data_IF_794577370346
#
_entry.id   IF_794577370346
#
_cell.length_a   1.000
_cell.length_b   1.000
_cell.length_c   1.000
_cell.angle_alpha   90.00
_cell.angle_beta   90.00
_cell.angle_gamma   90.00
#
_symmetry.space_group_name_H-M   'P 1'
#
loop_
_entity.id
_entity.type
_entity.pdbx_description
1 polymer ?
#
# COMPACT_ATOMS: atom_id res chain seq x y z
N UNK A 1 4.81 -17.76 11.30
CA UNK A 1 3.88 -17.94 10.05
C UNK A 1 2.94 -16.55 9.64
N UNK A 2 3.33 -15.97 8.34
CA UNK A 2 2.16 -14.51 8.36
C UNK A 2 0.87 -15.30 8.39
N UNK A 3 -0.27 -14.64 8.75
CA UNK A 3 -1.52 -14.89 9.16
C UNK A 3 -2.22 -15.12 7.87
N UNK A 4 -1.75 -14.35 6.36
CA UNK A 4 -2.91 -14.53 5.50
C UNK A 4 -1.49 -14.40 3.69
N UNK A 5 -1.09 -15.97 4.25
CA UNK A 5 0.48 -16.15 3.15
C UNK A 5 -0.08 -16.37 1.83
N UNK A 6 -1.53 -15.95 1.39
CA UNK A 6 -2.23 -16.25 0.35
C UNK A 6 -2.98 -14.94 -0.25
N UNK A 7 -2.77 -13.96 0.82
CA UNK A 7 -3.06 -12.53 0.47
C UNK A 7 -1.89 -11.83 -0.30
N UNK A 8 -2.38 -11.14 -1.29
CA UNK A 8 -1.52 -9.96 -2.29
C UNK A 8 -2.22 -8.54 -2.25
N UNK A 9 -1.16 -7.50 -1.60
CA UNK A 9 -0.98 -6.26 -2.28
C UNK A 9 -0.87 -6.07 -3.88
N UNK A 10 -1.45 -5.05 -4.12
CA UNK A 10 -2.06 -4.34 -5.23
C UNK A 10 -2.38 -3.15 -5.04
N UNK A 11 -1.82 -2.12 -5.88
CA UNK A 11 -1.93 -0.61 -6.54
C UNK A 11 -3.27 -0.43 -7.07
N UNK A 12 -3.98 0.70 -6.96
CA UNK A 12 -5.00 0.73 -7.07
C UNK A 12 -5.13 1.72 -8.23
N UNK A 13 -4.05 2.44 -8.09
CA UNK A 13 -3.70 3.85 -9.14
C UNK A 13 -2.33 4.05 -9.21
N UNK A 14 -1.71 4.98 -10.17
CA UNK A 14 -0.45 4.75 -10.01
C UNK A 14 0.21 5.68 -8.88
N UNK A 15 1.28 5.13 -8.53
CA UNK A 15 2.06 5.67 -7.47
C UNK A 15 2.65 7.20 -8.12
N UNK A 16 2.50 7.72 -6.98
CA UNK A 16 2.33 9.25 -7.11
C UNK A 16 3.96 9.53 -5.75
N UNK A 17 4.47 10.50 -6.29
CA UNK A 17 5.79 11.04 -6.20
C UNK A 17 5.67 12.64 -6.30
N UNK A 18 6.33 13.22 -5.12
CA UNK A 18 6.84 15.03 -5.02
C UNK A 18 8.10 14.77 -4.25
N UNK A 19 9.22 15.18 -4.73
CA UNK A 19 10.14 15.76 -3.53
C UNK A 19 10.93 14.17 -3.07
N UNK A 20 11.16 14.12 -2.21
CA UNK A 20 11.11 12.76 -0.95
C UNK A 20 10.42 11.65 -1.05
N UNK A 21 8.37 12.24 -0.83
CA UNK A 21 7.36 11.86 -0.52
C UNK A 21 6.89 11.20 -1.69
N UNK A 22 6.10 9.48 -1.21
CA UNK A 22 5.90 8.91 -2.47
C UNK A 22 4.21 8.92 -1.60
N UNK A 23 2.89 8.55 -2.41
CA UNK A 23 1.89 8.20 -2.26
C UNK A 23 1.47 6.83 -2.89
N UNK A 24 0.54 5.70 -2.26
CA UNK A 24 0.33 4.55 -3.12
C UNK A 24 -0.95 4.22 -2.40
N UNK A 25 -1.74 4.24 -3.49
CA UNK A 25 -2.89 3.22 -3.10
C UNK A 25 -3.16 2.16 -3.19
N UNK A 26 -3.89 1.20 -2.50
CA UNK A 26 -3.42 -0.38 -2.80
C UNK A 26 -5.07 -0.92 -2.10
N UNK A 27 -4.96 -2.18 -2.49
CA UNK A 27 -5.89 -2.98 -1.83
C UNK A 27 -4.93 -4.29 -1.57
N UNK A 28 -5.69 -5.27 -0.68
CA UNK A 28 -4.83 -6.61 0.07
C UNK A 28 -6.36 -7.44 -0.04
N UNK A 29 -5.71 -8.31 -0.58
CA UNK A 29 -6.65 -9.97 -0.26
C UNK A 29 -6.61 -11.18 -1.58
N UNK A 30 -7.09 -12.33 -1.62
CA UNK A 30 -7.11 -13.01 -2.05
C UNK A 30 -6.96 -13.03 -3.63
N UNK A 31 -6.29 -13.66 -4.75
CA UNK A 31 -6.57 -13.70 -6.15
C UNK A 31 -7.77 -14.06 -6.45
N UNK A 32 -8.44 -13.50 -6.70
CA UNK A 32 -9.83 -13.51 -8.07
C UNK A 32 -11.18 -13.38 -6.78
N UNK A 33 -10.50 -12.84 -5.69
CA UNK A 33 -11.76 -12.43 -4.48
C UNK A 33 -12.07 -10.86 -4.35
N UNK A 34 -12.99 -10.84 -3.86
CA UNK A 34 -12.85 -9.09 -3.56
C UNK A 34 -11.94 -8.81 -2.42
N UNK A 35 -11.54 -7.64 -2.49
CA UNK A 35 -10.32 -7.04 -1.41
C UNK A 35 -11.01 -7.23 0.25
N UNK A 36 -10.00 -7.88 0.70
CA UNK A 36 -10.61 -7.50 2.66
C UNK A 36 -10.18 -6.28 2.85
N UNK A 37 -9.20 -5.47 2.41
CA UNK A 37 -8.48 -4.28 2.68
C UNK A 37 -8.48 -3.65 1.52
N UNK A 38 -8.03 -2.03 2.09
CA UNK A 38 -8.13 -0.66 1.50
C UNK A 38 -7.00 -0.08 2.20
N UNK A 39 -6.00 0.18 1.38
CA UNK A 39 -5.62 1.87 2.12
C UNK A 39 -4.70 2.56 1.17
N UNK A 40 -3.76 3.60 2.06
CA UNK A 40 -3.57 4.58 1.75
C UNK A 40 -2.22 4.35 2.30
N UNK A 41 -1.13 4.62 1.43
CA UNK A 41 0.37 4.92 1.94
C UNK A 41 1.11 6.07 1.69
N UNK A 42 1.94 6.44 2.73
CA UNK A 42 2.94 7.76 2.09
C UNK A 42 4.23 7.31 2.84
N UNK A 43 5.01 7.23 1.99
CA UNK A 43 6.29 6.56 2.26
C UNK A 43 7.28 8.31 2.16
N UNK A 44 8.18 8.04 3.05
CA UNK A 44 9.33 9.17 2.83
C UNK A 44 10.63 8.36 2.33
N UNK A 45 11.81 8.76 1.91
CA UNK A 45 12.80 7.96 0.75
C UNK A 45 14.22 8.92 1.69
N UNK A 46 14.91 8.44 2.12
CA UNK A 46 15.85 9.33 2.37
C UNK A 46 17.30 8.46 2.16
N UNK A 47 18.23 8.84 1.80
CA UNK A 47 19.29 8.43 1.11
C UNK A 47 19.05 6.53 0.15
N UNK A 48 18.63 7.34 -0.78
CA UNK A 48 18.51 6.04 -1.29
C UNK A 48 17.75 4.48 -0.84
N UNK A 49 17.11 5.07 0.78
CA UNK A 49 16.53 3.83 1.75
C UNK A 49 15.08 4.49 1.81
N UNK A 50 13.73 3.32 2.39
CA UNK A 50 12.91 3.98 3.15
C UNK A 50 13.06 4.30 4.46
N UNK A 51 12.95 5.69 4.53
CA UNK A 51 12.72 6.42 6.26
C UNK A 51 11.75 6.27 7.05
N UNK A 52 10.43 6.55 6.50
CA UNK A 52 9.31 6.53 7.09
C UNK A 52 8.42 5.76 6.22
N UNK A 53 7.09 5.07 6.99
CA UNK A 53 5.93 4.62 6.38
C UNK A 53 4.70 5.52 7.08
N UNK A 54 3.87 5.77 6.64
CA UNK A 54 2.11 6.20 7.33
C UNK A 54 1.43 5.48 6.98
N UNK A 55 0.71 4.77 7.15
CA UNK A 55 0.07 3.87 6.60
C UNK A 55 -1.88 4.57 7.18
N UNK A 56 -2.82 4.34 5.96
CA UNK A 56 -4.14 4.68 6.73
C UNK A 56 -5.01 3.60 6.31
N UNK A 57 -6.12 3.22 6.97
CA UNK A 57 -6.83 2.14 6.48
C UNK A 57 -7.88 3.20 5.65
N UNK A 58 -8.15 2.50 4.14
CA UNK A 58 -9.34 2.95 3.73
C UNK A 58 -10.91 2.60 3.52
N UNK A 59 -11.92 2.93 3.30
CA UNK A 59 -13.23 1.91 3.01
C UNK A 59 -12.72 0.98 1.63
N UNK A 60 -13.28 0.12 1.67
CA UNK A 60 -13.32 -0.74 0.39
C UNK A 60 -13.88 0.25 -0.66
N UNK A 61 -13.42 0.04 -1.70
CA UNK A 61 -13.90 1.00 -2.84
C UNK A 61 -15.89 0.11 -3.38
#
# INVERSE_FOLDING_TARGET
KASHSDFRYQPIAEPEEMGDGGRIQWVEGRPGEAPATAGTEFIIAQDGRIAAVYLFFDKLP
#
